data_IF_977095420050
#
_entry.id   IF_977095420050
#
_cell.length_a   1.000
_cell.length_b   1.000
_cell.length_c   1.000
_cell.angle_alpha   90.00
_cell.angle_beta   90.00
_cell.angle_gamma   90.00
#
_symmetry.space_group_name_H-M   'P 1'
#
loop_
_entity.id
_entity.type
_entity.pdbx_description
1 polymer ?
#
# COMPACT_ATOMS: atom_id res chain seq x y z
N UNK A 1 -10.17 -17.35 10.60
CA UNK A 1 -8.43 -16.99 10.32
C UNK A 1 -8.84 -16.67 8.73
N UNK A 2 -9.22 -17.56 7.89
CA UNK A 2 -9.21 -17.50 6.73
C UNK A 2 -10.17 -15.86 6.47
N UNK A 3 -11.54 -15.50 6.94
CA UNK A 3 -11.96 -14.46 6.24
C UNK A 3 -11.19 -12.99 7.01
N UNK A 4 -10.22 -13.28 7.99
CA UNK A 4 -9.15 -11.77 8.34
C UNK A 4 -8.19 -11.63 6.90
N UNK A 5 -7.86 -13.05 6.49
CA UNK A 5 -6.83 -12.64 5.60
C UNK A 5 -7.54 -12.54 3.66
N UNK A 6 -8.63 -13.55 3.88
CA UNK A 6 -9.20 -13.32 2.29
C UNK A 6 -9.64 -11.68 2.06
N UNK A 7 -10.20 -11.11 3.26
CA UNK A 7 -10.77 -9.38 3.18
C UNK A 7 -9.64 -8.74 3.01
N UNK A 8 -7.91 -9.07 3.10
CA UNK A 8 -7.29 -7.96 2.75
C UNK A 8 -6.88 -7.45 1.61
N UNK A 9 -7.23 -8.52 0.72
CA UNK A 9 -6.70 -8.69 -0.86
C UNK A 9 -7.93 -7.77 -1.58
N UNK A 10 -8.84 -7.50 -1.33
CA UNK A 10 -9.85 -6.86 -1.60
C UNK A 10 -9.61 -5.33 -1.25
N UNK A 11 -9.41 -5.39 0.51
CA UNK A 11 -9.35 -4.02 1.14
C UNK A 11 -8.09 -3.48 0.57
N UNK A 12 -7.42 -4.32 0.39
CA UNK A 12 -5.80 -3.75 -0.12
C UNK A 12 -5.65 -3.05 -1.89
N UNK A 13 -6.98 -4.01 -2.71
CA UNK A 13 -7.54 -3.23 -3.97
C UNK A 13 -8.09 -2.02 -4.07
N UNK A 14 -9.06 -2.13 -2.91
CA UNK A 14 -10.17 -0.86 -2.85
C UNK A 14 -8.93 0.54 -2.16
N UNK A 15 -7.95 0.13 -1.82
CA UNK A 15 -6.64 1.13 -1.07
C UNK A 15 -6.19 2.16 -2.04
N UNK A 16 -5.72 1.16 -2.47
CA UNK A 16 -5.18 1.14 -4.52
C UNK A 16 -6.05 2.38 -5.04
N UNK A 17 -7.24 1.84 -4.97
CA UNK A 17 -8.03 2.62 -6.02
C UNK A 17 -8.34 3.87 -5.37
N UNK A 18 -8.49 4.25 -4.28
CA UNK A 18 -8.12 5.62 -3.28
C UNK A 18 -7.04 6.63 -3.31
N UNK A 19 -5.76 5.87 -3.83
CA UNK A 19 -4.98 7.11 -4.46
C UNK A 19 -5.19 7.82 -5.20
N UNK A 20 -4.71 9.20 -5.21
CA UNK A 20 -4.66 10.32 -5.95
C UNK A 20 -3.53 9.61 -7.45
N UNK A 21 -2.51 8.86 -7.36
CA UNK A 21 -1.54 8.51 -8.01
C UNK A 21 -2.19 6.48 -8.26
N UNK A 22 -3.33 6.47 -8.10
CA UNK A 22 -3.99 5.52 -8.78
C UNK A 22 -3.37 4.88 -9.73
N UNK A 23 -3.88 3.94 -10.43
CA UNK A 23 -3.43 3.36 -12.04
C UNK A 23 -5.05 3.85 -12.60
N UNK A 24 -4.78 4.37 -13.72
CA UNK A 24 -5.93 4.93 -14.53
C UNK A 24 -6.73 6.07 -13.72
N UNK A 25 -6.18 6.60 -13.00
CA UNK A 25 -6.76 8.06 -12.73
C UNK A 25 -5.41 9.12 -12.95
N UNK A 26 -6.31 10.14 -13.46
CA UNK A 26 -6.02 11.65 -13.71
C UNK A 26 -6.33 12.62 -12.73
N UNK A 27 -5.89 13.31 -12.27
CA UNK A 27 -5.71 14.40 -11.55
C UNK A 27 -6.44 15.75 -12.46
N UNK A 28 -6.85 16.71 -11.81
CA UNK A 28 -7.01 18.01 -12.43
C UNK A 28 -5.70 19.10 -12.59
N UNK A 29 -4.93 18.81 -11.56
CA UNK A 29 -3.41 19.60 -11.73
C UNK A 29 -2.94 18.63 -10.57
N UNK A 30 -1.71 18.39 -11.68
CA UNK A 30 -0.49 17.57 -10.32
C UNK A 30 0.03 18.40 -9.67
N UNK A 31 0.54 20.08 -9.49
CA UNK A 31 0.79 20.95 -8.12
C UNK A 31 -0.23 21.23 -7.70
N UNK A 32 -1.38 20.91 -7.77
CA UNK A 32 -2.52 21.35 -6.62
C UNK A 32 -2.79 19.91 -5.98
N UNK A 33 -2.73 18.61 -6.87
CA UNK A 33 -2.33 17.38 -5.63
C UNK A 33 -1.42 17.25 -4.52
N UNK A 34 -0.09 18.00 -5.33
CA UNK A 34 1.18 17.90 -4.05
C UNK A 34 0.69 18.67 -3.28
N UNK A 35 0.46 19.66 -3.55
CA UNK A 35 0.19 20.80 -2.58
C UNK A 35 -0.74 20.61 -1.39
N UNK A 36 -2.04 19.57 -1.84
CA UNK A 36 -2.67 19.27 -1.02
C UNK A 36 -1.76 18.26 0.39
N UNK A 37 -1.13 17.48 -0.43
CA UNK A 37 0.12 16.30 0.07
C UNK A 37 0.50 16.91 1.56
N UNK A 38 1.15 18.19 0.81
CA UNK A 38 2.18 19.12 1.90
C UNK A 38 1.35 19.50 3.13
N UNK A 39 0.22 20.00 2.04
CA UNK A 39 -0.94 20.53 3.70
C UNK A 39 -1.18 19.65 4.53
N UNK A 40 -1.95 18.39 4.21
CA UNK A 40 -1.55 16.99 4.97
C UNK A 40 -0.99 16.68 5.41
N UNK A 41 0.39 16.89 5.26
CA UNK A 41 1.52 16.87 5.95
C UNK A 41 1.65 17.70 7.46
N UNK A 42 1.60 18.63 6.97
CA UNK A 42 2.22 19.83 7.42
C UNK A 42 0.68 19.96 9.11
N UNK A 43 -0.66 19.50 8.57
CA UNK A 43 -1.70 19.36 9.55
C UNK A 43 -1.57 18.42 9.99
N UNK A 44 -1.29 17.03 9.99
CA UNK A 44 -1.02 15.97 10.78
C UNK A 44 0.15 15.41 10.97
N UNK A 45 1.25 15.22 10.29
CA UNK A 45 2.58 14.92 10.37
C UNK A 45 3.88 15.91 10.76
N UNK A 46 3.69 17.32 10.77
CA UNK A 46 4.89 18.15 11.16
C UNK A 46 5.39 17.98 12.26
N UNK A 47 6.68 17.63 11.47
CA UNK A 47 8.00 17.22 12.29
C UNK A 47 8.35 18.51 13.81
N UNK A 48 9.45 18.00 13.89
CA UNK A 48 10.25 19.37 15.07
C UNK A 48 11.07 20.14 14.07
N UNK A 49 11.15 20.06 13.42
CA UNK A 49 12.74 20.78 12.56
C UNK A 49 11.74 21.88 11.47
N UNK A 50 10.48 21.23 11.01
CA UNK A 50 9.32 22.05 10.38
C UNK A 50 8.94 22.88 11.41
N UNK A 51 8.38 22.24 12.61
CA UNK A 51 7.53 23.50 13.62
C UNK A 51 8.77 24.58 13.95
N UNK A 52 9.87 24.40 14.10
CA UNK A 52 10.95 25.17 14.57
C UNK A 52 11.24 26.33 13.58
N UNK A 53 10.89 26.01 12.45
CA UNK A 53 11.13 26.39 11.63
C UNK A 53 9.90 27.57 10.78
N UNK A 54 9.13 27.29 11.50
CA UNK A 54 7.87 28.33 12.00
C UNK A 54 7.06 27.92 10.21
N UNK A 55 7.01 26.24 10.10
CA UNK A 55 6.17 25.90 9.01
C UNK A 55 4.56 25.57 9.44
N UNK A 56 4.82 24.56 10.33
CA UNK A 56 3.53 24.15 10.93
C UNK A 56 3.70 23.86 12.28
N UNK A 57 2.78 23.26 13.42
CA UNK A 57 2.70 22.88 14.30
C UNK A 57 2.78 21.54 14.45
N UNK A 58 4.29 21.34 15.60
CA UNK A 58 4.45 19.90 15.76
C UNK A 58 3.06 19.21 16.14
N UNK A 59 3.20 17.97 15.28
CA UNK A 59 2.26 16.42 15.30
C UNK A 59 2.45 16.00 16.65
N UNK A 60 1.45 15.19 17.37
CA UNK A 60 1.95 13.83 17.86
C UNK A 60 2.03 12.56 17.53
N UNK A 61 2.21 12.64 16.31
CA UNK A 61 2.89 11.50 14.98
C UNK A 61 3.96 12.20 14.22
N UNK A 62 4.99 12.89 14.24
CA UNK A 62 6.14 13.79 13.55
C UNK A 62 6.48 12.49 12.46
N UNK A 63 6.09 13.68 11.24
CA UNK A 63 6.92 12.66 10.39
C UNK A 63 6.16 11.03 10.08
N UNK A 64 5.04 10.99 10.34
CA UNK A 64 4.48 9.75 10.18
C UNK A 64 4.08 9.26 8.60
N UNK A 65 3.65 9.81 7.64
CA UNK A 65 3.73 10.01 6.75
C UNK A 65 4.97 9.59 5.94
N UNK A 66 6.04 9.75 6.28
CA UNK A 66 7.13 9.44 5.99
C UNK A 66 8.07 8.67 6.62
N UNK A 67 7.41 7.61 7.28
CA UNK A 67 8.05 6.98 8.26
C UNK A 67 7.33 5.27 7.58
N UNK A 68 8.23 4.54 6.94
CA UNK A 68 8.11 3.29 6.74
C UNK A 68 7.85 2.41 8.03
N UNK A 69 8.24 2.62 8.79
CA UNK A 69 8.02 1.51 10.36
C UNK A 69 6.68 1.40 10.43
N UNK A 70 6.08 2.25 10.65
CA UNK A 70 4.46 2.68 10.65
C UNK A 70 3.60 1.54 9.82
N UNK A 71 3.92 0.98 8.75
CA UNK A 71 3.59 0.06 7.81
C UNK A 71 3.47 -1.35 8.72
N UNK A 72 4.40 -1.60 9.31
CA UNK A 72 4.41 -2.79 10.32
C UNK A 72 3.69 -2.81 11.53
N UNK A 73 3.16 -1.83 12.00
CA UNK A 73 2.74 -1.73 13.69
C UNK A 73 1.19 -1.81 13.08
N UNK A 74 0.61 -2.37 14.12
CA UNK A 74 -0.80 -2.36 14.26
C UNK A 74 -1.37 -1.05 14.56
N UNK A 75 -2.57 -0.66 14.17
CA UNK A 75 -3.04 0.74 14.01
C UNK A 75 -4.67 0.36 13.96
N UNK A 76 -5.39 1.08 14.31
CA UNK A 76 -6.69 1.08 14.77
C UNK A 76 -7.34 1.86 13.22
N UNK A 77 -8.53 1.64 12.07
CA UNK A 77 -8.95 2.05 10.83
C UNK A 77 -8.63 2.99 11.25
N UNK A 78 -9.30 4.09 12.06
CA UNK A 78 -9.60 5.39 12.18
C UNK A 78 -8.38 6.14 12.52
N UNK A 79 -7.09 5.78 12.53
CA UNK A 79 -6.41 6.42 13.44
C UNK A 79 -5.31 7.07 12.62
N UNK A 80 -4.46 8.29 13.28
CA UNK A 80 -3.64 9.00 12.63
C UNK A 80 -2.44 7.74 12.22
N UNK A 81 -2.15 6.75 12.66
CA UNK A 81 -1.23 6.18 11.90
C UNK A 81 -1.64 5.42 10.92
N UNK A 82 -3.16 5.07 10.75
CA UNK A 82 -3.11 4.65 9.37
C UNK A 82 -3.60 5.48 8.49
N UNK A 83 -4.02 6.77 8.58
CA UNK A 83 -3.52 8.20 7.82
C UNK A 83 -2.12 8.12 7.21
N UNK A 84 -1.53 8.06 8.40
CA UNK A 84 0.28 8.08 7.93
C UNK A 84 0.74 6.90 6.83
N UNK A 85 0.40 5.83 7.53
CA UNK A 85 0.88 4.56 6.11
C UNK A 85 0.24 4.92 4.51
N UNK A 86 -1.49 5.76 4.37
CA UNK A 86 -1.74 5.74 3.31
C UNK A 86 -1.15 6.92 2.85
N UNK A 87 -0.62 7.93 3.68
CA UNK A 87 0.10 9.11 3.03
C UNK A 87 1.71 8.41 2.58
N UNK A 88 2.26 7.75 3.30
CA UNK A 88 3.58 7.01 3.08
C UNK A 88 3.44 6.12 1.96
N UNK A 89 2.49 5.56 1.72
CA UNK A 89 2.09 4.61 0.21
C UNK A 89 2.25 5.89 -1.04
N UNK A 90 1.46 6.63 -0.73
CA UNK A 90 1.22 7.77 -1.48
C UNK A 90 2.72 8.70 -2.00
N UNK A 91 3.05 8.92 -1.19
CA UNK A 91 4.59 9.39 -1.32
C UNK A 91 5.56 8.77 -1.92
N UNK A 92 5.75 7.00 -1.51
CA UNK A 92 6.40 6.30 -2.32
C UNK A 92 5.66 5.72 -3.83
N UNK A 93 4.57 6.00 -4.40
CA UNK A 93 4.13 5.56 -5.37
C UNK A 93 4.43 7.23 -6.33
N UNK A 94 4.43 8.22 -5.70
CA UNK A 94 4.97 9.49 -6.17
C UNK A 94 3.57 10.21 -6.65
N UNK A 95 3.75 11.18 -7.54
CA UNK A 95 3.22 12.22 -8.00
C UNK A 95 1.91 12.08 -8.97
N UNK A 96 0.71 12.05 -8.83
CA UNK A 96 -0.56 11.83 -9.95
C UNK A 96 -0.06 12.64 -11.63
N UNK A 97 -0.66 11.77 -12.41
CA UNK A 97 -0.64 12.44 -14.14
C UNK A 97 -1.82 13.12 -14.03
N UNK A 98 -1.67 14.43 -14.45
CA UNK A 98 -2.49 15.77 -15.03
C UNK A 98 -3.25 14.86 -15.68
N UNK A 99 -4.34 15.12 -16.14
CA UNK A 99 -5.26 14.94 -16.97
C UNK A 99 -5.33 16.06 -18.35
N UNK A 100 -5.25 15.47 -19.26
CA UNK A 100 -5.35 16.25 -20.22
C UNK A 100 -6.87 16.86 -20.88
N UNK A 101 -6.73 18.39 -21.62
CA UNK A 101 -7.20 18.94 -21.95
C UNK A 101 -7.98 17.85 -23.37
N UNK A 102 -8.92 18.09 -23.59
CA UNK A 102 -9.69 16.81 -24.83
C UNK A 102 -9.48 17.25 -26.28
N UNK A 103 -8.78 18.43 -26.38
CA UNK A 103 -8.30 18.69 -27.79
C UNK A 103 -6.54 17.90 -27.29
N UNK A 104 -6.00 18.13 -26.60
CA UNK A 104 -4.95 18.04 -26.75
C UNK A 104 -4.46 16.12 -26.86
N UNK A 105 -5.71 15.98 -25.95
CA UNK A 105 -5.52 14.10 -25.83
C UNK A 105 -5.66 13.74 -27.31
N UNK A 106 -6.39 14.49 -28.38
CA UNK A 106 -6.42 13.60 -29.63
C UNK A 106 -5.45 13.93 -30.32
N UNK A 107 -4.12 14.86 -30.33
CA UNK A 107 -2.75 14.56 -31.05
C UNK A 107 -2.13 13.62 -30.48
N UNK A 108 -1.68 13.03 -31.81
CA UNK A 108 -0.20 11.86 -31.41
C UNK A 108 0.80 11.77 -30.22
N UNK A 109 1.10 13.55 -29.96
CA UNK A 109 1.86 13.49 -28.70
C UNK A 109 0.74 13.10 -27.42
N UNK A 110 -0.28 13.16 -27.37
CA UNK A 110 -1.36 13.14 -26.25
C UNK A 110 -1.78 11.63 -26.03
N UNK A 111 -1.60 10.98 -27.68
CA UNK A 111 -1.56 9.55 -27.66
C UNK A 111 -0.38 8.81 -26.67
N UNK A 112 0.98 9.45 -27.25
CA UNK A 112 2.29 8.95 -26.64
C UNK A 112 2.23 9.27 -25.10
N UNK A 113 1.51 10.38 -24.45
CA UNK A 113 1.33 10.38 -23.07
C UNK A 113 0.39 9.36 -22.63
N UNK A 114 -0.86 8.82 -23.09
CA UNK A 114 -1.34 7.72 -22.18
C UNK A 114 -0.95 6.93 -22.90
N UNK A 115 0.13 6.25 -23.47
CA UNK A 115 0.37 5.20 -23.51
C UNK A 115 1.83 4.87 -22.80
N UNK A 116 2.27 6.08 -22.02
CA UNK A 116 3.79 5.90 -21.11
C UNK A 116 3.07 6.02 -19.73
N UNK A 117 1.73 6.94 -19.56
CA UNK A 117 0.93 6.77 -18.31
C UNK A 117 0.88 5.28 -18.08
N UNK A 118 -0.05 4.68 -19.19
CA UNK A 118 -0.37 3.27 -18.56
C UNK A 118 0.77 2.51 -18.29
N UNK A 119 2.34 2.84 -19.28
CA UNK A 119 3.11 1.67 -19.12
C UNK A 119 3.52 2.15 -17.47
N UNK A 120 3.43 3.74 -16.75
CA UNK A 120 4.16 3.83 -15.37
C UNK A 120 2.75 3.34 -14.19
N UNK A 121 1.40 3.49 -14.84
CA UNK A 121 0.68 2.68 -14.13
C UNK A 121 0.85 1.37 -13.83
N UNK A 122 1.35 0.14 -15.06
CA UNK A 122 1.21 -0.81 -14.88
C UNK A 122 2.62 -1.39 -14.00
N UNK A 123 3.72 -0.29 -14.00
CA UNK A 123 4.99 -0.34 -13.02
C UNK A 123 4.53 -0.42 -11.80
N UNK A 124 4.16 0.57 -11.51
CA UNK A 124 4.15 1.03 -9.93
C UNK A 124 2.86 0.39 -9.43
N UNK A 125 1.91 -0.84 -10.34
CA UNK A 125 0.47 -1.31 -9.58
C UNK A 125 0.90 -2.45 -8.82
N UNK A 126 2.41 -3.19 -8.75
CA UNK A 126 2.58 -3.86 -7.77
C UNK A 126 3.01 -3.55 -6.78
N UNK A 127 3.94 -2.77 -6.29
CA UNK A 127 4.30 -1.69 -5.34
C UNK A 127 3.03 -1.28 -4.45
N UNK A 128 2.50 -0.75 -5.34
CA UNK A 128 0.60 -0.26 -4.62
C UNK A 128 0.20 -1.00 -4.05
N UNK A 129 0.14 -2.16 -4.75
CA UNK A 129 -0.62 -3.33 -4.30
C UNK A 129 -0.01 -3.82 -2.68
N UNK A 130 1.36 -4.12 -2.81
CA UNK A 130 2.33 -4.87 -1.76
C UNK A 130 2.04 -3.82 -0.48
N UNK A 131 2.17 -2.40 -0.95
CA UNK A 131 2.33 -1.10 0.21
C UNK A 131 1.05 -1.61 0.82
N UNK A 132 0.12 -1.76 -0.04
CA UNK A 132 -1.55 -1.81 0.60
C UNK A 132 -1.85 -3.33 1.03
N UNK A 133 -1.73 -3.98 0.56
CA UNK A 133 -1.62 -5.27 1.55
C UNK A 133 -0.79 -5.89 2.93
N UNK A 134 0.51 -4.77 2.92
CA UNK A 134 0.56 -4.24 4.33
C UNK A 134 -0.17 -3.92 4.96
N UNK A 135 -0.35 -2.67 5.13
CA UNK A 135 -1.28 -2.11 5.23
C UNK A 135 -2.52 -2.84 6.00
N UNK A 136 -3.10 -3.19 5.14
CA UNK A 136 -4.31 -4.20 5.19
C UNK A 136 -4.01 -5.29 6.47
N UNK A 137 -3.03 -6.27 6.11
CA UNK A 137 -2.69 -6.91 7.18
C UNK A 137 -2.32 -6.10 8.79
N UNK A 138 -1.97 -4.97 8.66
CA UNK A 138 -1.45 -4.35 9.83
C UNK A 138 -2.98 -3.33 10.71
N UNK A 139 -3.98 -3.41 9.95
CA UNK A 139 -4.86 -2.42 10.22
C UNK A 139 -6.32 -3.04 11.03
N UNK A 140 -6.66 -2.98 12.54
CA UNK A 140 -7.30 -3.15 13.29
C UNK A 140 -8.82 -3.44 12.66
N UNK A 141 -9.73 -4.28 13.17
CA UNK A 141 -11.06 -4.47 12.48
C UNK A 141 -11.37 -4.95 13.79
N UNK A 142 -13.04 -4.03 13.96
CA UNK A 142 -14.29 -4.94 14.99
C UNK A 142 -14.55 -6.24 14.14
N UNK A 143 -14.60 -6.84 13.20
CA UNK A 143 -14.72 -8.19 12.65
C UNK A 143 -13.61 -8.89 12.67
N UNK A 144 -12.24 -8.52 13.12
CA UNK A 144 -11.64 -9.58 13.80
C UNK A 144 -11.53 -9.29 15.09
N UNK A 145 -12.47 -8.67 16.21
CA UNK A 145 -12.14 -8.60 17.61
C UNK A 145 -11.56 -7.25 18.42
N UNK A 146 -11.35 -6.15 16.68
CA UNK A 146 -10.03 -5.11 17.68
C UNK A 146 -8.92 -5.82 17.25
N UNK A 147 -8.49 -6.44 16.52
CA UNK A 147 -7.51 -6.96 15.90
C UNK A 147 -6.97 -6.74 14.37
N UNK A 148 -5.80 -6.88 14.23
CA UNK A 148 -5.14 -6.91 12.66
C UNK A 148 -5.30 -7.98 12.06
N UNK A 149 -5.32 -8.13 10.80
CA UNK A 149 -4.92 -9.97 10.70
C UNK A 149 -3.57 -10.46 11.00
N UNK A 150 -2.55 -9.56 11.25
CA UNK A 150 -0.96 -10.17 11.85
C UNK A 150 -1.31 -10.83 13.01
N UNK A 151 -2.42 -9.81 13.94
CA UNK A 151 -2.23 -9.61 15.45
C UNK A 151 -3.12 -11.21 15.24
N UNK A 152 -3.89 -11.53 14.44
CA UNK A 152 -4.60 -12.69 15.23
C UNK A 152 -4.06 -13.90 14.18
N UNK A 153 -2.75 -13.78 13.10
CA UNK A 153 -1.86 -14.72 13.19
C UNK A 153 -1.03 -14.82 14.24
N UNK A 154 -0.14 -13.78 14.64
CA UNK A 154 0.38 -14.05 16.05
C UNK A 154 0.12 -14.88 16.95
N UNK A 155 -1.69 -14.73 17.62
CA UNK A 155 -1.94 -15.17 18.50
C UNK A 155 -2.05 -17.02 18.04
N UNK A 156 -2.73 -17.40 16.67
CA UNK A 156 -2.83 -18.53 16.59
C UNK A 156 -1.37 -19.20 16.79
N UNK A 157 -0.40 -18.64 16.21
CA UNK A 157 1.04 -19.37 16.28
C UNK A 157 1.38 -19.39 17.67
N UNK A 158 1.55 -18.42 18.53
CA UNK A 158 1.44 -18.56 19.79
C UNK A 158 0.63 -19.60 20.51
N UNK A 159 -0.61 -19.83 20.19
CA UNK A 159 -1.88 -20.87 20.45
C UNK A 159 -0.81 -22.10 20.56
N UNK A 160 -0.01 -22.22 19.64
CA UNK A 160 0.55 -23.85 19.45
C UNK A 160 2.24 -23.81 19.46
N UNK A 161 2.86 -22.81 19.13
CA UNK A 161 4.62 -22.66 19.89
C UNK A 161 4.96 -21.42 20.21
N UNK A 162 4.07 -20.97 21.46
CA UNK A 162 5.37 -20.19 22.48
C UNK A 162 4.27 -19.62 23.26
N UNK A 163 4.23 -18.93 24.88
CA UNK A 163 3.44 -17.96 25.46
C UNK A 163 2.89 -19.01 27.05
N UNK A 164 1.84 -18.38 27.21
CA UNK A 164 0.75 -19.12 28.10
C UNK A 164 0.07 -20.06 27.77
N UNK A 165 0.00 -19.71 26.48
CA UNK A 165 -1.71 -20.31 25.66
C UNK A 165 -0.92 -21.77 25.05
N UNK A 166 0.30 -21.79 24.84
CA UNK A 166 1.14 -23.02 24.25
C UNK A 166 1.17 -24.01 25.63
N UNK A 167 1.63 -23.15 26.65
CA UNK A 167 1.73 -24.23 27.83
C UNK A 167 0.17 -25.01 28.24
N UNK A 168 -0.82 -24.25 28.05
CA UNK A 168 -2.25 -24.72 28.61
C UNK A 168 -2.77 -25.38 27.24
N UNK A 169 -2.28 -25.49 26.10
CA UNK A 169 -2.61 -26.67 25.39
C UNK A 169 -1.93 -27.59 25.16
N UNK A 170 -0.57 -27.49 25.81
CA UNK A 170 0.32 -29.20 25.92
C UNK A 170 -0.16 -29.37 26.90
N UNK A 171 -0.75 -28.81 28.57
CA UNK A 171 -1.13 -29.52 29.16
C UNK A 171 -2.64 -30.09 28.74
N UNK A 172 -3.62 -29.62 27.96
CA UNK A 172 -4.27 -30.32 27.68
C UNK A 172 -4.14 -31.59 26.21
N UNK A 173 -3.36 -31.43 25.93
CA UNK A 173 -3.52 -32.69 25.17
C UNK A 173 -2.72 -33.52 25.51
N UNK A 174 -2.18 -33.53 27.05
CA UNK A 174 -2.00 -35.13 27.66
C UNK A 174 -3.05 -35.44 28.30
N UNK A 175 -4.32 -34.82 28.31
CA UNK A 175 -5.36 -35.39 28.86
C UNK A 175 -6.66 -35.54 27.46
N UNK A 176 -5.90 -35.62 25.90
CA UNK A 176 -7.01 -35.64 25.19
C UNK A 176 -6.87 -37.45 24.69
N UNK A 177 -7.88 -37.77 24.01
CA UNK A 177 -7.52 -39.37 23.79
C UNK A 177 -7.31 -39.33 22.17
N UNK A 178 -6.92 -40.31 22.08
CA UNK A 178 -5.99 -40.40 20.41
C UNK A 178 -6.81 -39.56 19.91
N UNK A 179 -7.93 -39.87 19.20
CA UNK A 179 -8.81 -39.18 18.62
C UNK A 179 -8.54 -37.63 18.00
N UNK A 180 -8.77 -37.55 19.87
CA UNK A 180 -8.63 -35.86 20.00
C UNK A 180 -6.71 -35.60 19.64
N UNK A 181 -5.82 -36.13 19.76
CA UNK A 181 -4.84 -35.82 19.14
C UNK A 181 -4.82 -36.22 17.78
N UNK A 182 -5.52 -36.90 17.09
CA UNK A 182 -5.43 -36.48 15.70
C UNK A 182 -5.97 -35.30 15.42
N UNK A 183 -6.95 -34.98 15.94
CA UNK A 183 -7.83 -33.62 15.50
C UNK A 183 -7.18 -32.39 15.71
N UNK A 184 -5.87 -32.34 16.83
CA UNK A 184 -4.73 -31.27 16.84
C UNK A 184 -3.70 -31.51 16.25
N UNK A 185 -3.13 -32.36 15.74
CA UNK A 185 -2.30 -33.05 14.82
C UNK A 185 -2.96 -32.40 12.98
N UNK A 186 -4.47 -32.40 12.94
CA UNK A 186 -4.88 -32.07 11.79
C UNK A 186 -5.14 -30.15 11.67
N UNK A 187 -5.30 -29.86 13.03
CA UNK A 187 -4.80 -28.73 13.12
C UNK A 187 -3.55 -27.82 12.66
N UNK A 188 -2.74 -28.52 13.39
CA UNK A 188 -0.96 -27.95 13.45
C UNK A 188 -0.84 -28.20 11.72
N UNK A 189 -1.20 -29.04 10.94
CA UNK A 189 -0.88 -29.38 9.67
C UNK A 189 -1.53 -28.72 8.66
N UNK A 190 -3.00 -28.23 8.95
CA UNK A 190 -3.22 -26.97 8.43
C UNK A 190 -3.58 -25.77 8.47
N UNK A 191 -2.27 -25.43 10.14
CA UNK A 191 -1.52 -24.17 9.82
C UNK A 191 -0.71 -23.88 8.94
N UNK A 192 -0.11 -25.14 9.01
CA UNK A 192 1.39 -25.28 8.92
C UNK A 192 0.94 -25.18 7.10
N UNK A 193 0.54 -25.75 6.49
CA UNK A 193 -0.17 -26.02 4.68
C UNK A 193 -0.09 -24.28 4.32
N UNK A 194 -1.57 -23.73 5.16
CA UNK A 194 -1.52 -22.11 5.66
C UNK A 194 -0.66 -21.11 5.48
N UNK A 195 0.47 -20.90 6.48
CA UNK A 195 1.38 -20.37 6.08
C UNK A 195 2.38 -20.47 5.28
N UNK A 196 2.61 -21.60 4.38
CA UNK A 196 3.08 -21.61 3.56
C UNK A 196 2.42 -21.30 1.95
N UNK A 197 1.84 -21.39 2.30
CA UNK A 197 0.06 -20.69 1.08
C UNK A 197 0.28 -18.99 1.29
N UNK A 198 0.59 -18.32 2.13
CA UNK A 198 0.87 -17.45 2.74
C UNK A 198 2.10 -16.50 2.50
N UNK A 199 2.95 -17.70 2.54
CA UNK A 199 4.66 -17.71 1.96
C UNK A 199 4.42 -17.51 0.88
N UNK A 200 4.23 -18.28 0.25
CA UNK A 200 4.20 -18.36 -1.51
C UNK A 200 3.29 -17.23 -2.17
N UNK A 201 2.18 -17.08 -1.48
CA UNK A 201 1.62 -15.75 -2.50
C UNK A 201 1.85 -14.41 -2.16
N UNK A 202 3.05 -14.33 -1.02
CA UNK A 202 4.07 -13.18 -0.58
C UNK A 202 4.97 -13.17 -1.65
N UNK A 203 5.73 -14.24 -1.62
CA UNK A 203 6.88 -14.30 -2.74
C UNK A 203 6.22 -14.40 -4.02
N UNK A 204 5.23 -15.08 -4.80
CA UNK A 204 5.09 -14.11 -5.95
C UNK A 204 4.75 -12.51 -6.22
N UNK A 205 4.26 -12.04 -5.14
CA UNK A 205 4.70 -10.18 -5.11
C UNK A 205 6.15 -10.05 -5.05
N UNK A 206 7.10 -10.61 -4.33
CA UNK A 206 8.28 -10.70 -4.17
C UNK A 206 9.05 -10.36 -6.20
N UNK A 207 8.91 -11.50 -6.01
CA UNK A 207 9.04 -12.00 -7.69
C UNK A 207 8.46 -10.63 -8.96
N UNK A 208 7.37 -10.26 -8.72
CA UNK A 208 6.34 -9.21 -9.38
C UNK A 208 7.40 -7.86 -9.30
N UNK A 209 7.58 -7.49 -8.01
CA UNK A 209 8.29 -6.50 -7.94
C UNK A 209 9.90 -6.48 -8.56
N UNK A 210 10.27 -7.76 -8.55
CA UNK A 210 11.75 -7.65 -8.81
C UNK A 210 11.59 -7.21 -9.90
N UNK A 211 10.30 -8.34 -11.16
CA UNK A 211 10.55 -8.23 -12.49
C UNK A 211 10.21 -6.80 -12.99
N UNK A 212 9.08 -6.14 -12.36
CA UNK A 212 9.23 -4.26 -12.67
C UNK A 212 10.56 -3.52 -12.04
N UNK A 213 11.36 -4.03 -11.28
CA UNK A 213 12.77 -3.16 -11.35
C UNK A 213 13.83 -3.45 -12.34
N UNK A 214 14.03 -4.66 -13.03
CA UNK A 214 14.29 -4.73 -13.77
C UNK A 214 14.29 -4.49 -15.03
N UNK A 215 12.89 -4.73 -15.54
CA UNK A 215 12.45 -3.62 -16.56
C UNK A 215 12.29 -1.81 -16.47
N UNK A 216 12.51 -1.70 -15.03
CA UNK A 216 12.62 -0.60 -14.68
C UNK A 216 14.14 0.03 -14.66
N UNK A 217 15.15 -0.36 -14.43
CA UNK A 217 16.59 -0.45 -14.30
C UNK A 217 17.39 -0.29 -15.79
N UNK A 218 16.06 -1.13 -16.81
CA UNK A 218 16.49 -1.41 -18.02
C UNK A 218 16.16 0.03 -18.93
N UNK A 219 15.30 0.82 -18.54
CA UNK A 219 14.79 1.85 -19.49
C UNK A 219 14.60 3.26 -18.31
N UNK A 220 15.52 4.31 -18.45
CA UNK A 220 15.37 5.35 -17.31
C UNK A 220 14.20 6.13 -17.34
N UNK A 221 13.45 5.67 -16.25
CA UNK A 221 11.65 6.22 -16.13
C UNK A 221 11.29 7.60 -16.35
N UNK A 222 11.90 8.61 -15.66
CA UNK A 222 11.48 9.65 -15.06
C UNK A 222 11.38 10.89 -16.25
N UNK A 223 12.67 11.09 -16.84
CA UNK A 223 12.86 12.24 -17.81
C UNK A 223 11.88 12.08 -18.53
N UNK A 224 11.13 11.22 -19.33
CA UNK A 224 10.17 11.61 -20.52
C UNK A 224 9.20 11.86 -20.38
N UNK A 225 7.82 11.88 -19.21
CA UNK A 225 6.65 11.79 -19.24
C UNK A 225 6.08 13.40 -19.04
N UNK A 226 7.22 14.01 -18.07
CA UNK A 226 7.03 15.56 -18.08
C UNK A 226 6.85 16.39 -19.81
N UNK A 227 8.67 15.94 -19.89
CA UNK A 227 8.92 16.40 -21.55
C UNK A 227 7.67 16.17 -22.10
N UNK A 228 7.10 15.31 -22.49
CA UNK A 228 5.89 14.51 -23.21
C UNK A 228 4.44 15.69 -22.96
N UNK A 229 3.92 15.92 -21.78
CA UNK A 229 3.17 16.82 -21.50
C UNK A 229 3.36 18.45 -22.08
N UNK A 230 4.76 18.90 -21.10
CA UNK A 230 4.51 20.07 -21.88
C UNK A 230 5.13 20.25 -23.57
N UNK A 231 5.58 19.31 -24.25
CA UNK A 231 5.83 18.82 -25.81
C UNK A 231 3.94 19.25 -26.70
N UNK A 232 3.06 18.18 -25.76
CA UNK A 232 1.31 18.16 -26.10
C UNK A 232 0.73 19.95 -25.68
N UNK A 233 1.39 20.28 -24.58
CA UNK A 233 0.71 21.76 -24.56
C UNK A 233 1.17 22.74 -25.71
N UNK A 234 2.98 22.72 -25.93
CA UNK A 234 3.03 23.52 -27.18
C UNK A 234 2.35 23.37 -27.97
N UNK A 235 2.51 21.78 -28.85
CA UNK A 235 1.68 21.60 -30.14
C UNK A 235 0.02 22.05 -30.12
N UNK A 236 -0.48 21.81 -29.14
CA UNK A 236 -2.34 23.00 -29.14
C UNK A 236 -1.42 23.89 -29.21
N UNK A 237 -0.89 24.84 -28.36
CA UNK A 237 -0.91 26.30 -29.13
C UNK A 237 -0.89 26.96 -30.02
N UNK A 238 0.14 26.18 -30.61
CA UNK A 238 0.86 26.37 -31.90
C UNK A 238 -0.38 25.79 -33.30
N UNK A 239 -1.10 25.16 -33.01
CA UNK A 239 -2.22 25.36 -33.88
C UNK A 239 -3.31 26.09 -33.39
N UNK A 240 -3.49 26.67 -32.29
CA UNK A 240 -4.54 27.67 -31.76
C UNK A 240 -4.47 29.21 -32.58
N UNK A 241 -3.35 29.09 -32.95
CA UNK A 241 -2.79 30.34 -33.43
C UNK A 241 -2.85 30.75 -35.00
N UNK A 242 -3.58 29.52 -35.73
CA UNK A 242 -3.13 29.99 -37.02
C UNK A 242 -5.00 29.44 -37.76
#
# INVERSE_FOLDING_TARGET
>A
MDIAFTSMAAKAKAAVGELDASPGRLVASTGKAMQQRLQEHRDKFCTAAEADAGLCTLSTLPGGDTNAALLFEAADADSLATEARTAYIQHVIGPPDEALVKAAGATPAGETYMVQKNRKDSMLSVPAYSLSMINAANTRSTEFGGKSPNEVLKLRVNQYFGGKEAQQWSGNLARQTQRGLLVEAAKMGGLEVWIHQQQYEQNQRLLANLATLVIASSDGLDAPLEARYQKVLSETAAQSVQ
#
